data_IF_145362518982
#
_entry.id   IF_145362518982
#
_cell.length_a   1.000
_cell.length_b   1.000
_cell.length_c   1.000
_cell.angle_alpha   90.00
_cell.angle_beta   90.00
_cell.angle_gamma   90.00
#
_symmetry.space_group_name_H-M   'P 1'
#
loop_
_entity.id
_entity.type
_entity.pdbx_description
1 polymer ?
#
# COMPACT_ATOMS: atom_id res chain seq x y z
N UNK A 1 7.45 -5.42 1.39
CA UNK A 1 6.30 -5.26 0.43
C UNK A 1 5.78 -3.31 0.89
N UNK A 2 5.71 -3.13 2.51
CA UNK A 2 4.94 -1.53 2.18
C UNK A 2 5.93 -0.50 1.18
N UNK A 3 7.12 -0.23 1.23
CA UNK A 3 7.88 0.19 0.71
C UNK A 3 8.04 0.28 -0.44
N UNK A 4 7.61 -0.71 -1.16
CA UNK A 4 7.52 -0.85 -2.74
C UNK A 4 6.08 -0.08 -2.96
N UNK A 5 5.18 -0.60 -2.26
CA UNK A 5 3.76 0.09 -2.64
C UNK A 5 3.73 1.66 -2.39
N UNK A 6 4.75 2.32 -1.20
CA UNK A 6 4.98 3.89 -1.32
C UNK A 6 5.41 4.13 -2.31
N UNK A 7 7.12 3.31 -3.11
CA UNK A 7 7.22 3.97 -4.03
C UNK A 7 7.11 3.82 -5.25
N UNK A 8 6.34 2.91 -5.72
CA UNK A 8 5.26 2.84 -6.90
C UNK A 8 4.19 3.63 -6.99
N UNK A 9 3.77 3.68 -5.81
CA UNK A 9 2.64 4.85 -5.35
C UNK A 9 2.98 6.34 -5.51
N UNK A 10 3.72 6.92 -5.32
CA UNK A 10 4.82 8.15 -5.30
C UNK A 10 4.77 8.21 -7.21
N UNK A 11 5.99 7.20 -7.22
CA UNK A 11 6.10 7.16 -9.16
C UNK A 11 5.34 7.36 -9.94
N UNK A 12 4.15 6.61 -9.43
CA UNK A 12 2.69 6.38 -10.57
C UNK A 12 1.74 8.05 -10.58
N UNK A 13 2.12 8.33 -9.08
CA UNK A 13 1.04 10.00 -9.32
C UNK A 13 2.03 10.48 -9.63
N UNK A 14 2.98 10.62 -9.62
CA UNK A 14 4.29 11.64 -10.61
C UNK A 14 4.24 11.42 -11.29
N UNK A 15 4.21 10.49 -12.40
CA UNK A 15 4.35 9.99 -14.03
C UNK A 15 2.79 10.52 -14.46
N UNK A 16 1.92 10.08 -13.67
CA UNK A 16 0.39 10.50 -14.24
C UNK A 16 0.40 12.16 -13.85
N UNK A 17 0.94 12.37 -13.38
CA UNK A 17 0.95 14.35 -13.57
C UNK A 17 1.67 14.85 -14.52
N UNK A 18 2.79 14.25 -14.90
CA UNK A 18 3.77 14.59 -16.05
C UNK A 18 2.72 14.47 -17.19
N UNK A 19 2.06 12.99 -17.42
CA UNK A 19 1.31 12.94 -18.16
C UNK A 19 0.03 13.96 -18.85
N UNK A 20 -0.67 14.10 -17.70
CA UNK A 20 -2.40 15.26 -17.58
C UNK A 20 -0.99 16.26 -18.14
N UNK A 21 -0.53 17.06 -17.27
CA UNK A 21 0.35 18.17 -17.39
C UNK A 21 0.66 18.09 -18.81
N UNK A 22 0.76 17.47 -20.22
CA UNK A 22 1.16 17.90 -21.50
C UNK A 22 0.11 17.56 -22.03
N UNK A 23 -1.59 16.81 -21.72
CA UNK A 23 -2.49 16.83 -21.85
C UNK A 23 -3.73 17.63 -21.94
N UNK A 24 -3.52 18.55 -21.17
CA UNK A 24 -4.21 19.42 -20.24
C UNK A 24 -4.38 20.56 -20.88
N UNK A 25 -4.58 21.03 -21.89
CA UNK A 25 -4.95 22.27 -22.75
C UNK A 25 -5.62 23.53 -21.55
N UNK A 26 -5.60 24.05 -20.83
CA UNK A 26 -5.93 24.92 -19.86
C UNK A 26 -4.83 26.27 -19.96
N UNK A 27 -5.66 27.48 -20.47
CA UNK A 27 -5.05 28.95 -20.20
C UNK A 27 -4.95 29.75 -19.46
N UNK A 28 -5.55 29.02 -17.82
CA UNK A 28 -5.10 29.36 -16.63
C UNK A 28 -4.72 28.34 -15.68
N UNK A 29 -3.43 28.45 -15.19
CA UNK A 29 -2.29 27.38 -14.75
C UNK A 29 -2.76 27.08 -13.59
N UNK A 30 -3.54 27.72 -12.30
CA UNK A 30 -4.64 27.62 -11.13
C UNK A 30 -5.70 26.47 -11.90
N UNK A 31 -6.64 27.23 -12.64
CA UNK A 31 -7.50 26.17 -12.83
C UNK A 31 -6.99 24.58 -13.85
N UNK A 32 -6.20 24.82 -14.76
CA UNK A 32 -5.66 23.32 -14.74
C UNK A 32 -4.82 22.44 -13.64
N UNK A 33 -4.34 22.93 -12.66
CA UNK A 33 -4.20 22.50 -11.48
C UNK A 33 -5.10 21.61 -10.91
N UNK A 34 -6.50 22.43 -11.04
CA UNK A 34 -7.63 22.03 -10.45
C UNK A 34 -7.93 20.55 -11.43
N UNK A 35 -8.17 20.81 -13.03
CA UNK A 35 -8.38 19.64 -14.01
C UNK A 35 -7.45 18.87 -13.56
N UNK A 36 -5.95 18.93 -13.56
CA UNK A 36 -5.25 17.77 -13.30
C UNK A 36 -5.49 16.82 -11.86
N UNK A 37 -5.73 17.74 -10.61
CA UNK A 37 -5.83 16.93 -9.44
C UNK A 37 -7.59 16.54 -9.32
N UNK A 38 -8.12 17.01 -10.13
CA UNK A 38 -9.42 16.13 -10.40
C UNK A 38 -9.61 14.75 -11.23
N UNK A 39 -9.01 14.75 -12.13
CA UNK A 39 -8.69 14.01 -12.97
C UNK A 39 -8.25 12.64 -12.63
N UNK A 40 -7.14 13.49 -11.37
CA UNK A 40 -6.21 12.04 -10.72
C UNK A 40 -7.16 11.21 -9.92
N UNK A 41 -8.12 12.25 -9.56
CA UNK A 41 -8.89 10.62 -8.29
C UNK A 41 -9.75 9.90 -9.12
N UNK A 42 -9.66 9.90 -10.64
CA UNK A 42 -10.10 8.74 -11.23
C UNK A 42 -9.04 7.67 -10.95
N UNK A 43 -7.82 7.51 -11.21
CA UNK A 43 -6.77 6.74 -10.96
C UNK A 43 -6.81 6.25 -9.46
N UNK A 44 -7.64 7.04 -8.57
CA UNK A 44 -7.40 6.11 -7.31
C UNK A 44 -9.21 5.66 -7.52
N UNK A 45 -9.88 5.81 -7.68
CA UNK A 45 -11.02 4.92 -8.42
C UNK A 45 -10.88 3.91 -9.24
N UNK A 46 -10.03 3.61 -9.97
CA UNK A 46 -8.48 2.55 -10.57
C UNK A 46 -8.56 1.53 -9.61
N UNK A 47 -7.35 2.39 -8.68
CA UNK A 47 -6.66 1.57 -7.80
C UNK A 47 -7.74 1.10 -7.14
N UNK A 48 -8.94 1.37 -6.24
CA UNK A 48 -9.80 0.95 -5.92
C UNK A 48 -10.83 -0.21 -6.31
N UNK A 49 -10.49 -0.42 -7.47
CA UNK A 49 -11.29 -1.54 -8.32
C UNK A 49 -10.51 -2.54 -8.22
N UNK A 50 -9.21 -2.05 -8.62
CA UNK A 50 -8.11 -3.20 -8.55
C UNK A 50 -8.21 -4.29 -7.36
N UNK A 51 -7.65 -3.08 -6.01
CA UNK A 51 -7.54 -3.44 -4.75
C UNK A 51 -8.59 -4.70 -4.11
N UNK A 52 -9.70 -4.18 -4.49
CA UNK A 52 -10.97 -5.13 -4.63
C UNK A 52 -10.69 -6.42 -4.90
N UNK A 53 -10.76 -6.36 -5.97
CA UNK A 53 -10.39 -7.91 -6.82
C UNK A 53 -9.44 -8.34 -6.52
N UNK A 54 -7.89 -7.94 -6.28
CA UNK A 54 -6.73 -8.70 -5.54
C UNK A 54 -6.92 -8.91 -4.45
N UNK A 55 -8.00 -8.36 -3.09
CA UNK A 55 -7.96 -8.58 -1.87
C UNK A 55 -9.19 -9.94 -1.98
N UNK A 56 -10.00 -10.08 -2.36
CA UNK A 56 -11.03 -10.52 -2.86
C UNK A 56 -10.40 -12.23 -3.39
N UNK A 57 -9.56 -11.80 -4.25
CA UNK A 57 -9.19 -13.47 -5.14
C UNK A 57 -8.33 -13.57 -3.94
N UNK A 58 -7.01 -12.86 -3.60
CA UNK A 58 -5.54 -13.37 -2.73
C UNK A 58 -6.69 -14.62 -1.07
N UNK A 59 -7.66 -13.78 -0.82
CA UNK A 59 -8.46 -14.01 0.27
C UNK A 59 -9.09 -15.57 -0.47
N UNK A 60 -9.72 -15.88 -1.12
CA UNK A 60 -10.38 -17.00 -1.41
C UNK A 60 -9.37 -18.15 -1.83
N UNK A 61 -7.45 -17.45 -2.29
CA UNK A 61 -6.93 -18.42 -2.48
C UNK A 61 -6.36 -19.25 -1.15
N UNK A 62 -5.98 -18.14 -0.51
CA UNK A 62 -5.37 -18.54 0.85
C UNK A 62 -6.85 -19.11 1.77
N UNK A 63 -7.89 -18.90 1.51
CA UNK A 63 -8.99 -20.11 2.63
C UNK A 63 -9.06 -21.14 1.51
N UNK A 64 -8.72 -21.34 0.32
CA UNK A 64 -8.79 -22.59 -0.22
C UNK A 64 -7.61 -23.28 -0.12
N UNK A 65 -6.21 -23.34 0.05
CA UNK A 65 -4.98 -23.46 0.55
C UNK A 65 -5.03 -24.01 1.85
N UNK A 66 -5.18 -22.95 3.05
CA UNK A 66 -5.76 -23.74 4.65
C UNK A 66 -6.40 -25.04 4.17
N UNK A 67 -7.86 -24.94 3.73
CA UNK A 67 -8.42 -25.75 4.50
C UNK A 67 -8.55 -27.05 3.25
N UNK A 68 -7.77 -26.78 1.91
CA UNK A 68 -7.37 -27.99 2.09
C UNK A 68 -6.04 -28.69 2.20
N UNK A 69 -5.27 -27.91 3.11
CA UNK A 69 -3.99 -28.25 3.44
C UNK A 69 -5.03 -29.13 4.85
N UNK A 70 -5.38 -28.37 5.40
CA UNK A 70 -6.23 -29.26 7.05
C UNK A 70 -7.00 -30.83 5.99
N UNK A 71 -7.77 -30.55 5.33
CA UNK A 71 -8.44 -31.88 5.13
C UNK A 71 -7.37 -32.60 3.93
N UNK A 72 -6.55 -32.66 3.94
CA UNK A 72 -5.35 -33.52 3.34
C UNK A 72 -4.61 -34.05 4.74
N UNK A 73 -4.06 -33.39 5.53
CA UNK A 73 -3.08 -33.15 7.04
C UNK A 73 -4.25 -34.32 7.87
N UNK A 74 -5.28 -33.36 8.53
CA UNK A 74 -5.63 -33.53 9.32
C UNK A 74 -6.63 -34.95 9.45
N UNK A 75 -7.30 -34.91 8.19
CA UNK A 75 -8.64 -35.18 7.97
C UNK A 75 -8.27 -37.28 7.56
N UNK A 76 -7.80 -36.61 5.93
CA UNK A 76 -6.77 -38.09 5.15
C UNK A 76 -5.84 -39.15 6.17
N UNK A 77 -4.95 -38.37 6.21
CA UNK A 77 -3.67 -38.67 6.71
C UNK A 77 -3.11 -38.75 7.97
N UNK A 78 -3.98 -37.90 9.11
CA UNK A 78 -4.04 -38.40 10.19
C UNK A 78 -2.64 -37.40 10.74
N UNK A 79 -1.97 -36.23 10.49
CA UNK A 79 -1.03 -36.01 11.03
C UNK A 79 -1.25 -34.65 11.24
N UNK A 80 -0.34 -33.82 12.12
CA UNK A 80 -0.94 -32.96 12.62
C UNK A 80 -0.28 -31.70 11.60
N UNK A 81 -1.23 -30.20 11.56
CA UNK A 81 -0.88 -28.81 11.19
C UNK A 81 0.43 -28.99 10.43
N UNK A 82 0.49 -28.15 9.76
CA UNK A 82 2.11 -27.50 9.46
C UNK A 82 3.14 -28.93 9.55
N UNK A 83 2.82 -30.19 9.14
CA UNK A 83 3.46 -31.35 9.07
C UNK A 83 4.24 -31.28 7.94
N UNK A 84 5.84 -31.48 8.07
CA UNK A 84 7.11 -31.08 6.56
C UNK A 84 6.07 -32.75 6.10
N UNK A 85 5.43 -33.59 5.82
CA UNK A 85 4.87 -34.86 5.75
C UNK A 85 3.74 -34.51 4.66
N UNK A 86 3.35 -33.17 5.02
CA UNK A 86 1.96 -32.91 4.30
C UNK A 86 2.25 -32.21 2.93
N UNK A 87 2.10 -32.87 1.59
CA UNK A 87 2.85 -31.87 0.44
C UNK A 87 1.42 -30.52 0.54
N UNK A 88 0.70 -30.40 1.17
CA UNK A 88 -0.46 -29.62 1.07
C UNK A 88 0.01 -27.88 2.23
N UNK A 89 0.94 -28.13 2.90
CA UNK A 89 1.34 -27.52 3.96
C UNK A 89 2.62 -26.17 2.86
N UNK A 90 2.87 -26.85 1.91
CA UNK A 90 3.38 -25.68 0.93
C UNK A 90 2.66 -24.74 0.73
N UNK A 91 1.51 -24.98 -0.25
CA UNK A 91 0.45 -24.66 -0.96
C UNK A 91 -0.25 -23.67 -0.01
N UNK A 92 -0.61 -23.71 1.28
CA UNK A 92 -1.09 -23.32 2.52
C UNK A 92 0.40 -21.76 2.78
N UNK A 93 1.35 -22.14 2.83
CA UNK A 93 2.45 -20.90 3.08
C UNK A 93 1.98 -19.90 2.02
N UNK A 94 2.06 -20.70 0.71
CA UNK A 94 2.45 -19.82 -0.61
C UNK A 94 0.70 -18.91 -0.33
N UNK A 95 -0.42 -19.45 0.43
CA UNK A 95 -1.22 -18.97 0.10
C UNK A 95 -1.27 -17.95 1.49
N UNK A 96 -1.37 -17.80 2.41
CA UNK A 96 -0.60 -16.91 3.39
C UNK A 96 0.21 -15.87 2.63
N UNK A 97 1.10 -15.90 1.79
CA UNK A 97 1.97 -14.68 0.91
C UNK A 97 0.95 -14.21 0.00
N UNK A 98 0.16 -14.63 -0.26
CA UNK A 98 -0.48 -14.39 -1.74
C UNK A 98 -1.99 -13.98 -1.29
N UNK A 99 -2.17 -13.87 0.38
CA UNK A 99 -3.32 -13.00 0.75
C UNK A 99 -2.77 -12.06 0.89
N UNK A 100 -1.36 -11.78 1.72
CA UNK A 100 -0.77 -10.62 2.70
C UNK A 100 -0.22 -10.12 1.87
N UNK A 101 0.62 -10.13 0.68
CA UNK A 101 1.04 -9.47 -0.87
C UNK A 101 0.29 -8.85 -1.56
N UNK A 102 -0.60 -9.80 -2.10
CA UNK A 102 -1.35 -9.32 -3.35
C UNK A 102 -2.72 -8.83 -2.70
N UNK A 103 -3.30 -9.58 -1.48
CA UNK A 103 -4.54 -8.95 -1.41
C UNK A 103 -4.36 -7.38 -0.30
N UNK A 104 -3.36 -7.38 0.76
CA UNK A 104 -3.21 -6.50 1.88
C UNK A 104 -1.88 -5.30 0.85
N UNK A 105 -1.19 -5.68 0.35
CA UNK A 105 -0.45 -4.76 -0.74
C UNK A 105 -1.26 -3.46 -1.67
N UNK A 106 -2.49 -4.46 -2.32
CA UNK A 106 -2.96 -3.68 -3.14
C UNK A 106 -4.23 -2.98 -2.06
N UNK A 107 -4.47 -3.22 -1.11
CA UNK A 107 -5.51 -2.28 -0.02
C UNK A 107 -4.35 -1.72 0.30
N UNK A 108 -3.33 -1.40 0.74
CA UNK A 108 -2.33 -0.40 1.34
C UNK A 108 -2.42 0.70 0.27
N UNK A 109 -1.72 0.31 -1.46
CA UNK A 109 -1.83 0.97 -2.11
C UNK A 109 -2.53 1.74 -2.75
N UNK A 110 -4.31 1.28 -2.50
CA UNK A 110 -5.35 2.21 -2.93
C UNK A 110 -5.35 3.12 -1.88
N UNK A 111 -4.70 2.80 -0.72
CA UNK A 111 -5.47 4.23 0.58
C UNK A 111 -4.38 4.97 0.23
N UNK A 112 -3.05 4.61 0.00
CA UNK A 112 -1.83 5.23 0.54
C UNK A 112 -2.33 6.60 -1.49
N UNK A 113 -2.59 5.91 -2.21
CA UNK A 113 -3.07 6.99 -2.91
C UNK A 113 -4.09 7.90 -3.31
N UNK A 114 -5.35 6.98 -3.02
CA UNK A 114 -6.53 7.88 -2.42
C UNK A 114 -5.89 9.37 -1.24
N UNK A 115 -5.54 8.76 -0.23
CA UNK A 115 -5.25 9.77 0.93
C UNK A 115 -4.04 10.74 0.31
N UNK A 116 -3.44 11.12 -0.52
CA UNK A 116 -2.71 11.75 -1.48
C UNK A 116 -2.91 12.50 -2.45
N UNK A 117 -4.13 11.89 -3.55
CA UNK A 117 -4.84 12.23 -4.57
C UNK A 117 -5.62 13.29 -3.65
N UNK A 118 -6.89 12.83 -2.76
CA UNK A 118 -7.45 14.17 -2.17
C UNK A 118 -6.97 15.01 -1.71
N UNK A 119 -5.91 14.89 -0.81
CA UNK A 119 -5.24 15.93 -0.02
C UNK A 119 -4.99 16.95 -1.30
N UNK A 120 -4.32 16.44 -2.42
CA UNK A 120 -3.72 17.41 -3.63
C UNK A 120 -5.16 18.31 -3.60
N UNK A 121 -5.72 17.30 -4.23
CA UNK A 121 -7.25 17.72 -4.84
C UNK A 121 -7.81 19.06 -3.78
N UNK A 122 -8.17 18.81 -2.62
CA UNK A 122 -8.35 19.89 -1.89
C UNK A 122 -7.89 21.15 -1.44
N UNK A 123 -6.37 20.54 -1.61
CA UNK A 123 -5.12 21.89 -1.86
C UNK A 123 -5.21 22.84 -2.82
N UNK A 124 -5.55 22.12 -4.30
CA UNK A 124 -5.80 22.60 -5.68
C UNK A 124 -6.72 23.52 -5.23
N UNK A 125 -8.21 23.08 -5.10
CA UNK A 125 -9.38 23.60 -5.23
C UNK A 125 -9.49 24.77 -3.94
N UNK A 126 -9.19 24.65 -2.75
CA UNK A 126 -9.07 25.51 -1.93
C UNK A 126 -7.87 26.83 -1.66
N UNK A 127 -7.27 26.92 -2.46
CA UNK A 127 -6.07 27.64 -2.78
C UNK A 127 -6.08 28.41 -3.99
N UNK A 128 -7.20 28.15 -5.71
CA UNK A 128 -7.40 28.92 -6.41
C UNK A 128 -7.04 30.05 -6.84
N UNK A 129 -7.35 30.76 -6.23
CA UNK A 129 -6.90 32.27 -6.08
C UNK A 129 -5.89 32.45 -5.80
N UNK A 130 -4.92 32.08 -5.10
CA UNK A 130 -3.59 32.09 -4.73
C UNK A 130 -2.42 31.13 -5.57
N UNK A 131 -2.08 31.04 -7.08
CA UNK A 131 -1.28 30.64 -7.54
C UNK A 131 -0.03 30.16 -6.48
N UNK A 132 0.65 30.55 -5.87
CA UNK A 132 1.74 30.04 -4.97
C UNK A 132 1.47 29.37 -4.25
N UNK A 133 0.45 29.76 -3.20
CA UNK A 133 0.07 28.66 -2.31
C UNK A 133 -0.47 27.13 -2.93
N UNK A 134 -1.49 27.56 -4.03
CA UNK A 134 -2.08 26.29 -4.76
C UNK A 134 -0.87 25.60 -4.60
N UNK A 135 0.08 25.47 -5.90
CA UNK A 135 1.34 24.37 -6.43
C UNK A 135 1.74 23.94 -5.04
N UNK A 136 2.27 25.00 -3.61
CA UNK A 136 2.82 24.23 -2.70
C UNK A 136 1.98 23.58 -1.79
N UNK A 137 0.40 23.31 -2.32
CA UNK A 137 -0.61 22.89 -1.15
C UNK A 137 -0.91 21.53 -1.91
N UNK A 138 -1.05 21.36 -3.08
CA UNK A 138 -0.91 20.28 -3.93
C UNK A 138 0.56 19.19 -3.72
N UNK A 139 1.64 20.08 -3.63
CA UNK A 139 2.96 19.14 -3.51
C UNK A 139 2.75 18.73 -2.43
N UNK A 140 2.96 19.37 -1.16
CA UNK A 140 2.79 19.35 0.45
C UNK A 140 2.54 17.69 0.78
N UNK A 141 1.22 16.99 0.17
CA UNK A 141 1.20 15.56 0.51
C UNK A 141 2.15 14.34 -0.22
N UNK A 142 2.67 15.06 -1.07
CA UNK A 142 3.79 14.12 -2.10
C UNK A 142 4.99 14.14 -1.36
N UNK A 143 5.35 15.56 -0.69
CA UNK A 143 6.69 15.86 -0.22
C UNK A 143 6.78 14.97 1.85
N UNK A 144 5.66 15.29 1.96
CA UNK A 144 5.09 14.41 3.40
C UNK A 144 5.84 12.72 2.95
N UNK A 145 4.74 12.43 2.13
CA UNK A 145 4.92 10.65 2.35
C UNK A 145 6.36 10.61 1.34
N UNK A 146 6.76 11.39 0.64
CA UNK A 146 8.43 11.51 0.44
C UNK A 146 9.65 11.11 1.62
N UNK A 147 9.07 12.40 2.63
CA UNK A 147 9.74 12.00 3.53
C UNK A 147 9.71 10.71 4.57
N UNK A 148 8.26 10.15 4.79
CA UNK A 148 7.97 9.33 5.45
C UNK A 148 8.37 8.13 4.47
N UNK A 149 8.97 8.18 3.60
CA UNK A 149 9.82 6.47 3.05
C UNK A 149 11.24 6.63 3.69
N UNK A 150 11.72 7.66 3.79
CA UNK A 150 13.22 8.10 4.31
C UNK A 150 13.09 7.42 6.06
N UNK A 151 12.08 8.28 6.73
CA UNK A 151 11.99 7.97 7.79
C UNK A 151 11.38 6.29 8.08
N UNK A 152 10.91 5.75 7.31
CA UNK A 152 10.30 4.89 7.30
C UNK A 152 11.78 3.53 7.04
N UNK A 153 12.47 3.80 6.15
CA UNK A 153 13.74 3.19 5.77
C UNK A 153 14.98 3.00 7.41
N UNK A 154 14.80 4.11 7.89
CA UNK A 154 15.65 4.52 8.95
C UNK A 154 14.93 3.53 10.30
N UNK A 155 13.70 3.32 10.30
CA UNK A 155 13.05 3.21 11.69
C UNK A 155 13.13 1.07 11.47
N UNK A 156 12.72 0.03 9.93
CA UNK A 156 13.02 -0.78 10.01
C UNK A 156 15.03 -1.08 10.35
N UNK A 157 15.60 -0.30 10.29
CA UNK A 157 16.94 -0.71 10.65
C UNK A 157 17.15 -0.66 12.54
N UNK A 158 15.96 -0.19 13.16
CA UNK A 158 15.78 0.11 14.59
C UNK A 158 15.18 -1.20 15.16
N UNK A 159 14.34 -1.77 14.05
CA UNK A 159 13.92 -2.91 14.47
C UNK A 159 14.92 -4.49 14.55
N UNK A 160 15.32 -4.93 15.78
CA UNK A 160 16.18 -5.28 16.34
C UNK A 160 15.57 -6.00 17.40
N UNK A 161 15.77 -7.65 16.68
CA UNK A 161 15.30 -9.31 17.78
C UNK A 161 16.21 -10.02 17.73
N UNK A 162 16.54 -10.52 18.70
CA UNK A 162 17.02 -12.19 19.15
C UNK A 162 16.62 -13.14 18.57
N UNK A 163 17.32 -14.27 18.53
CA UNK A 163 16.13 -15.38 18.63
C UNK A 163 15.66 -15.98 19.93
N UNK A 164 14.90 -16.71 20.03
CA UNK A 164 13.89 -16.98 21.10
C UNK A 164 13.54 -15.69 22.36
N UNK A 165 13.07 -14.54 21.42
CA UNK A 165 12.71 -13.42 22.31
C UNK A 165 11.46 -13.69 22.50
N UNK A 166 10.80 -13.23 23.95
CA UNK A 166 9.46 -13.58 24.02
C UNK A 166 9.04 -12.23 22.87
N UNK A 167 7.62 -12.96 22.92
CA UNK A 167 6.55 -12.03 22.18
C UNK A 167 6.12 -10.46 22.66
N UNK A 168 6.34 -10.16 24.12
CA UNK A 168 6.43 -8.91 24.78
C UNK A 168 7.85 -8.08 23.94
N UNK A 169 8.88 -8.86 23.48
CA UNK A 169 9.90 -8.32 23.49
C UNK A 169 9.80 -8.05 21.44
N UNK A 170 9.36 -8.94 21.01
CA UNK A 170 9.01 -8.65 19.66
C UNK A 170 8.21 -7.57 19.23
N UNK A 171 7.34 -7.55 19.95
CA UNK A 171 6.15 -5.82 20.14
C UNK A 171 6.83 -4.85 20.62
N UNK A 172 7.96 -4.61 21.30
CA UNK A 172 8.23 -3.74 21.78
C UNK A 172 9.79 -3.55 20.66
N UNK A 173 9.74 -4.29 19.84
CA UNK A 173 10.84 -3.69 19.00
C UNK A 173 10.25 -3.46 17.47
N UNK A 174 9.33 -4.08 17.69
CA UNK A 174 8.18 -3.18 16.34
C UNK A 174 7.37 -1.87 16.77
N UNK A 175 7.10 -1.59 17.95
CA UNK A 175 6.57 0.14 18.71
C UNK A 175 7.88 0.89 18.48
N UNK A 176 9.55 0.46 18.54
CA UNK A 176 10.63 1.14 18.32
C UNK A 176 10.74 1.63 16.77
N UNK A 177 10.69 0.66 15.88
CA UNK A 177 10.61 0.92 14.69
C UNK A 177 9.21 1.87 14.11
N UNK A 178 7.77 1.60 14.68
CA UNK A 178 6.90 2.63 14.25
C UNK A 178 7.30 3.75 15.23
N UNK A 179 7.45 4.01 16.12
CA UNK A 179 7.70 5.24 16.78
C UNK A 179 9.25 5.94 16.28
N UNK A 180 9.78 5.35 15.34
CA UNK A 180 10.93 6.50 14.95
C UNK A 180 10.83 6.36 13.47
N UNK A 181 9.64 6.18 12.88
CA UNK A 181 9.24 6.10 11.30
C UNK A 181 8.56 7.35 11.41
#
# INVERSE_FOLDING_TARGET
MGLVVVGLALLDISLWWLVLDCFVEEASATHKAVMITTTMLTFGMGASTQALFARVGGGIFTKAADVGADLVGKVEAGIPEDDPRNPATIADNVGDNVGDVAGMGADLYESYCGSVLATAALGAAAFITVPELQFNAILAPMLIAAFGVILSLLGIFMVKTKEGASQLQLLRALDRGINTS
#
